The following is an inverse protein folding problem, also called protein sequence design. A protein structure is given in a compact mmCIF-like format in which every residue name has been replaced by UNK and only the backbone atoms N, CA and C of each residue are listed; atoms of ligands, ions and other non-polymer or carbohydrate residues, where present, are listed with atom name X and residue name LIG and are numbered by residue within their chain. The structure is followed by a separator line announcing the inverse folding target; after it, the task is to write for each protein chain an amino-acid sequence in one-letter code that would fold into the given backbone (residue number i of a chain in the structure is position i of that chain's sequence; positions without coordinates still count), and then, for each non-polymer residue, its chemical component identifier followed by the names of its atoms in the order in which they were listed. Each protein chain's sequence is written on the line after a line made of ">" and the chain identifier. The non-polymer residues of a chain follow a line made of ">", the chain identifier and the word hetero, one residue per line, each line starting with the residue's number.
data_IF_562153322861
#
_entry.id   IF_562153322861
#
_cell.length_a   1.000
_cell.length_b   1.000
_cell.length_c   1.000
_cell.angle_alpha   90.00
_cell.angle_beta   90.00
_cell.angle_gamma   90.00
#
_symmetry.space_group_name_H-M   'P 1'
#
loop_
_entity.id
_entity.type
_entity.pdbx_description
1 polymer ?
#
# COMPACT_ATOMS: atom_id res chain seq x y z
N UNK A 1 17.34 20.09 -13.08
CA UNK A 1 18.13 19.46 -14.53
C UNK A 1 18.71 20.59 -15.38
N UNK A 2 18.43 22.01 -14.96
CA UNK A 2 19.56 23.16 -15.65
C UNK A 2 20.50 23.16 -14.40
N UNK A 3 20.25 22.92 -13.38
CA UNK A 3 21.44 22.95 -12.22
C UNK A 3 22.22 21.92 -12.01
N UNK A 4 21.35 20.89 -12.78
CA UNK A 4 22.34 19.27 -12.67
C UNK A 4 23.21 19.39 -13.32
N UNK A 5 22.95 19.94 -14.84
CA UNK A 5 23.82 19.81 -16.23
C UNK A 5 24.71 21.16 -15.75
N UNK A 6 24.52 22.09 -15.33
CA UNK A 6 25.63 23.01 -14.90
C UNK A 6 26.07 22.79 -14.15
N UNK A 7 26.28 21.97 -12.95
CA UNK A 7 27.03 21.52 -11.91
C UNK A 7 28.02 19.94 -12.60
N UNK A 8 27.57 19.65 -13.16
CA UNK A 8 28.43 18.73 -14.12
C UNK A 8 29.14 19.46 -15.22
N UNK A 9 28.70 20.74 -16.14
CA UNK A 9 29.73 21.47 -16.57
C UNK A 9 30.54 22.07 -16.03
N UNK A 10 30.41 22.61 -14.97
CA UNK A 10 31.15 23.04 -13.65
C UNK A 10 32.13 22.47 -13.70
N UNK A 11 32.30 21.23 -13.48
CA UNK A 11 33.25 20.42 -12.88
C UNK A 11 34.30 19.69 -14.14
N UNK A 12 33.87 20.58 -15.01
CA UNK A 12 34.93 19.90 -16.52
C UNK A 12 36.25 20.14 -16.13
N UNK A 13 37.61 19.81 -16.54
CA UNK A 13 38.66 20.61 -16.60
C UNK A 13 38.94 21.39 -17.23
N UNK A 14 39.48 22.42 -16.69
CA UNK A 14 39.71 24.27 -17.27
C UNK A 14 40.70 23.53 -18.28
N UNK A 15 41.52 22.98 -18.91
CA UNK A 15 42.36 22.65 -19.72
C UNK A 15 41.25 22.12 -21.03
N UNK A 16 40.07 22.03 -20.68
CA UNK A 16 39.08 21.39 -22.13
C UNK A 16 38.47 22.55 -22.83
N UNK A 17 38.90 23.08 -23.66
CA UNK A 17 38.52 24.08 -24.57
C UNK A 17 38.00 24.06 -25.74
N UNK A 18 37.59 24.96 -26.07
CA UNK A 18 37.26 24.63 -27.87
C UNK A 18 35.72 23.69 -28.53
N UNK A 19 35.80 22.61 -29.08
CA UNK A 19 35.27 21.78 -29.51
C UNK A 19 34.97 20.82 -28.73
N UNK A 20 36.50 20.13 -27.78
CA UNK A 20 36.33 19.26 -27.06
C UNK A 20 35.39 19.92 -25.84
N UNK A 21 35.53 20.73 -25.17
CA UNK A 21 34.34 21.28 -23.97
C UNK A 21 33.24 21.31 -24.66
N UNK A 22 32.38 21.62 -26.01
CA UNK A 22 31.30 21.55 -26.47
C UNK A 22 31.23 19.93 -26.72
N UNK A 23 31.82 19.00 -27.07
CA UNK A 23 31.22 17.92 -26.74
C UNK A 23 31.20 17.18 -26.01
N UNK A 24 32.11 17.96 -24.97
CA UNK A 24 31.70 16.88 -23.45
C UNK A 24 30.61 17.56 -23.03
N UNK A 25 30.05 19.01 -23.05
CA UNK A 25 28.76 19.97 -22.50
C UNK A 25 27.77 18.69 -22.80
N UNK A 26 27.58 18.53 -24.42
CA UNK A 26 26.63 17.60 -25.31
C UNK A 26 26.43 16.52 -24.42
N UNK A 27 27.52 15.43 -24.12
CA UNK A 27 27.68 14.23 -23.88
C UNK A 27 26.88 14.76 -21.97
N UNK A 28 27.31 15.50 -21.69
CA UNK A 28 26.69 15.54 -20.11
C UNK A 28 25.48 15.77 -20.33
N UNK A 29 24.90 16.80 -21.26
CA UNK A 29 23.57 17.04 -21.36
C UNK A 29 22.54 15.93 -22.22
N UNK A 30 23.17 15.03 -22.86
CA UNK A 30 22.26 14.04 -23.06
C UNK A 30 22.20 12.87 -21.98
N UNK A 31 23.30 12.72 -21.33
CA UNK A 31 23.31 11.72 -20.75
C UNK A 31 22.10 12.07 -19.30
N UNK A 32 21.88 13.42 -18.62
CA UNK A 32 20.92 13.90 -18.21
C UNK A 32 19.86 13.77 -18.16
N UNK A 33 19.68 14.24 -19.61
CA UNK A 33 18.31 14.18 -20.76
C UNK A 33 17.58 12.85 -20.62
N UNK A 34 18.81 11.69 -20.82
CA UNK A 34 18.47 10.33 -21.13
C UNK A 34 18.08 9.68 -19.30
N UNK A 35 18.68 10.20 -18.41
CA UNK A 35 17.67 9.42 -17.29
C UNK A 35 16.47 9.69 -16.92
N UNK A 36 16.06 8.50 -16.84
CA UNK A 36 14.89 8.05 -16.50
C UNK A 36 14.05 9.28 -15.45
N UNK A 37 12.71 10.17 -15.60
CA UNK A 37 12.51 10.91 -14.37
C UNK A 37 11.61 9.67 -13.63
N UNK A 38 12.02 9.94 -12.45
CA UNK A 38 11.07 9.34 -11.99
C UNK A 38 10.28 10.01 -11.45
N UNK A 39 8.60 9.87 -12.05
CA UNK A 39 7.37 10.20 -11.31
C UNK A 39 7.10 10.77 -9.97
N UNK A 40 7.08 12.01 -9.32
CA UNK A 40 6.85 12.13 -7.98
C UNK A 40 5.69 11.76 -7.45
N UNK A 41 6.15 11.17 -6.31
CA UNK A 41 5.00 10.16 -5.68
C UNK A 41 3.94 10.90 -4.43
N UNK A 42 2.97 11.19 -5.39
CA UNK A 42 2.25 12.27 -3.87
C UNK A 42 1.81 11.61 -2.89
N UNK A 43 1.57 9.62 -2.76
CA UNK A 43 1.24 9.56 -1.64
C UNK A 43 1.23 8.15 -1.64
N UNK A 44 0.76 7.03 -0.60
CA UNK A 44 0.91 6.11 -0.82
C UNK A 44 -0.82 5.58 -0.41
N UNK A 45 -1.45 4.73 -0.92
CA UNK A 45 -2.61 4.19 -0.33
C UNK A 45 -2.48 2.84 -0.06
N UNK A 46 -3.01 2.95 1.42
CA UNK A 46 -3.15 1.53 2.27
C UNK A 46 -4.46 1.22 2.28
N UNK A 47 -4.96 0.42 1.85
CA UNK A 47 -6.60 -0.30 1.65
C UNK A 47 -6.77 -1.71 2.30
N UNK A 48 -7.36 -1.11 3.44
CA UNK A 48 -7.51 -2.08 4.40
C UNK A 48 -8.63 -2.96 4.40
N UNK A 49 -8.62 -3.91 3.80
CA UNK A 49 -10.17 -4.92 3.39
C UNK A 49 -9.98 -6.23 4.25
N UNK A 50 -11.27 -6.02 5.26
CA UNK A 50 -11.47 -7.00 6.13
C UNK A 50 -11.78 -8.10 5.08
N UNK A 51 -11.94 -9.62 5.60
CA UNK A 51 -12.01 -11.14 5.20
C UNK A 51 -13.65 -10.92 4.14
N UNK A 52 -13.93 -11.98 3.56
CA UNK A 52 -15.53 -11.78 2.62
C UNK A 52 -16.08 -12.16 3.33
N UNK A 53 -15.95 -13.23 4.28
CA UNK A 53 -17.56 -13.33 5.49
C UNK A 53 -17.34 -12.24 6.09
N UNK A 54 -16.83 -11.46 6.33
CA UNK A 54 -17.31 -10.16 7.23
C UNK A 54 -17.70 -8.67 6.31
N UNK A 55 -17.56 -8.97 5.30
CA UNK A 55 -18.12 -8.10 4.26
C UNK A 55 -19.63 -8.70 4.49
N UNK A 56 -19.54 -9.36 3.77
CA UNK A 56 -21.19 -10.69 3.82
C UNK A 56 -21.59 -10.22 5.17
N UNK A 57 -21.22 -10.65 6.18
CA UNK A 57 -21.60 -10.26 7.05
C UNK A 57 -22.27 -8.84 7.83
N UNK A 58 -21.21 -7.70 7.30
CA UNK A 58 -21.88 -6.15 7.36
C UNK A 58 -23.08 -6.23 6.03
N UNK A 59 -22.98 -7.00 5.08
CA UNK A 59 -24.17 -6.17 4.17
C UNK A 59 -25.81 -6.95 4.50
N UNK A 60 -25.42 -8.41 5.06
CA UNK A 60 -26.80 -8.75 5.60
C UNK A 60 -27.25 -8.38 6.64
N UNK A 61 -25.93 -8.00 8.04
CA UNK A 61 -26.30 -8.08 9.29
C UNK A 61 -27.51 -6.82 9.45
N UNK A 62 -28.43 -7.19 10.68
CA UNK A 62 -29.12 -5.73 10.92
C UNK A 62 -28.13 -5.10 11.31
N UNK A 63 -29.10 -3.75 11.56
CA UNK A 63 -28.80 -2.44 11.90
C UNK A 63 -27.32 -2.16 12.63
N UNK A 64 -27.78 -3.14 13.97
CA UNK A 64 -26.79 -3.54 15.05
C UNK A 64 -25.63 -3.95 14.92
N UNK A 65 -25.37 -5.44 14.00
CA UNK A 65 -24.59 -6.10 13.41
C UNK A 65 -23.58 -5.29 12.23
N UNK A 66 -24.46 -4.31 11.32
CA UNK A 66 -23.60 -3.74 10.76
C UNK A 66 -22.82 -2.41 11.57
N UNK A 67 -23.27 -1.45 12.39
CA UNK A 67 -22.56 -0.70 13.38
C UNK A 67 -21.26 -1.18 14.02
N UNK A 68 -21.61 -2.40 14.52
CA UNK A 68 -20.73 -3.16 15.48
C UNK A 68 -19.17 -4.20 14.38
N UNK A 69 -20.05 -4.25 13.19
CA UNK A 69 -19.01 -4.62 12.57
C UNK A 69 -17.67 -3.79 11.32
N UNK A 70 -18.63 -2.51 11.34
CA UNK A 70 -18.40 -1.41 11.01
C UNK A 70 -17.38 -0.97 12.20
N UNK A 71 -17.61 -0.56 13.83
CA UNK A 71 -16.55 -0.43 14.78
C UNK A 71 -15.63 -1.23 14.36
N UNK A 72 -15.41 -2.19 14.55
CA UNK A 72 -14.07 -3.38 14.74
C UNK A 72 -14.00 -3.31 13.57
N UNK A 73 -13.72 -2.82 12.19
CA UNK A 73 -12.99 -2.28 11.16
C UNK A 73 -12.42 -1.69 11.24
N UNK A 74 -13.13 -0.19 11.90
CA UNK A 74 -12.01 0.90 12.01
C UNK A 74 -11.14 1.02 13.31
N UNK A 75 -10.89 0.96 14.38
CA UNK A 75 -11.00 0.06 15.13
C UNK A 75 -9.36 -1.00 14.69
N UNK A 76 -9.60 -1.72 14.39
CA UNK A 76 -8.44 -2.69 13.53
C UNK A 76 -7.46 -1.79 12.75
N UNK A 77 -8.41 -1.13 11.78
CA UNK A 77 -7.93 -0.18 11.02
C UNK A 77 -7.00 1.24 11.98
N UNK A 78 -7.18 1.91 13.14
CA UNK A 78 -6.25 2.49 13.81
C UNK A 78 -4.93 1.93 14.52
N UNK A 79 -5.49 0.89 14.92
CA UNK A 79 -4.48 0.30 15.45
C UNK A 79 -3.44 -0.24 15.15
N UNK A 80 -3.56 -0.70 13.66
CA UNK A 80 -2.79 -0.84 12.30
C UNK A 80 -1.77 0.22 12.09
N UNK A 81 -2.89 1.35 11.88
CA UNK A 81 -2.07 2.82 12.09
C UNK A 81 -1.49 3.57 13.12
N UNK A 82 -1.21 2.81 14.13
CA UNK A 82 -0.55 3.02 15.06
C UNK A 82 0.71 2.15 15.32
N UNK A 83 0.04 0.90 14.89
CA UNK A 83 1.62 0.34 14.33
C UNK A 83 2.47 1.20 13.46
N UNK A 84 1.80 1.00 12.12
CA UNK A 84 2.58 1.96 11.13
C UNK A 84 3.47 3.38 11.44
N UNK A 85 2.63 4.00 12.31
CA UNK A 85 3.27 4.59 12.78
C UNK A 85 4.58 4.71 13.29
N UNK A 86 4.88 3.93 14.46
CA UNK A 86 5.25 4.07 14.99
C UNK A 86 6.59 2.69 14.89
N UNK A 87 6.79 1.90 13.99
CA UNK A 87 7.48 1.28 13.73
C UNK A 87 7.75 0.85 12.49
N UNK A 88 7.27 1.51 11.58
CA UNK A 88 7.35 1.43 10.16
C UNK A 88 7.28 2.53 9.10
N UNK A 89 7.10 3.55 9.60
CA UNK A 89 7.29 4.92 9.18
C UNK A 89 8.47 6.09 9.41
N UNK A 90 9.37 5.75 8.40
CA UNK A 90 10.90 6.17 8.07
C UNK A 90 10.71 7.46 7.53
N UNK A 91 11.96 8.30 7.47
CA UNK A 91 12.70 9.22 6.31
C UNK A 91 13.81 9.05 5.83
N UNK A 92 14.39 9.09 4.68
CA UNK A 92 15.94 8.97 4.62
C UNK A 92 16.37 10.17 4.82
N UNK A 93 17.93 10.18 4.97
CA UNK A 93 18.66 11.45 4.96
C UNK A 93 20.03 11.28 4.73
N UNK A 94 20.93 12.27 4.74
CA UNK A 94 22.10 12.16 3.87
C UNK A 94 22.65 11.52 2.55
N UNK A 95 24.04 11.83 1.92
CA UNK A 95 24.19 11.23 0.52
C UNK A 95 22.98 9.91 0.41
N UNK A 96 22.68 10.07 -1.36
CA UNK A 96 22.00 9.47 -1.83
C UNK A 96 20.61 8.58 -0.43
N UNK A 97 20.20 8.97 0.48
CA UNK A 97 19.79 8.67 1.57
C UNK A 97 20.12 7.39 2.21
N UNK A 98 21.23 7.04 2.64
CA UNK A 98 21.72 6.42 3.58
C UNK A 98 21.38 6.21 5.03
N UNK A 99 20.96 7.57 5.18
CA UNK A 99 20.47 7.27 6.90
C UNK A 99 19.08 7.18 6.96
N UNK A 100 18.18 6.03 7.40
CA UNK A 100 16.86 5.61 8.06
C UNK A 100 16.63 6.67 9.43
N UNK A 101 16.13 7.10 9.19
CA UNK A 101 15.77 8.11 10.30
C UNK A 101 13.80 8.19 10.83
N UNK A 102 13.50 7.83 12.01
CA UNK A 102 11.73 8.07 12.76
C UNK A 102 11.61 9.23 12.20
N UNK A 103 9.95 9.64 11.92
CA UNK A 103 9.34 10.54 11.72
C UNK A 103 8.25 11.35 13.16
N UNK A 104 8.05 12.15 13.12
CA UNK A 104 7.00 12.87 13.77
C UNK A 104 5.28 12.27 13.59
N UNK A 105 5.08 11.00 12.54
CA UNK A 105 3.91 10.79 12.24
C UNK A 105 3.60 10.87 10.87
N UNK A 106 2.94 10.74 10.37
CA UNK A 106 2.01 10.83 9.30
C UNK A 106 0.62 11.59 8.84
N UNK A 107 0.71 12.00 8.03
CA UNK A 107 -0.46 13.05 7.37
C UNK A 107 -1.50 11.98 6.25
N UNK A 108 -2.61 11.95 6.67
CA UNK A 108 -3.26 10.57 6.34
C UNK A 108 -4.79 11.10 6.40
N UNK A 109 -5.70 10.86 5.40
CA UNK A 109 -7.12 10.76 5.00
C UNK A 109 -7.52 8.86 5.02
N UNK A 110 -8.92 9.24 5.50
CA UNK A 110 -9.36 7.60 5.47
C UNK A 110 -10.50 7.78 5.08
N UNK A 111 -10.73 6.91 4.27
CA UNK A 111 -12.38 6.99 3.82
C UNK A 111 -12.99 5.79 2.99
N UNK A 112 -14.23 5.57 4.06
CA UNK A 112 -14.86 3.98 4.01
C UNK A 112 -15.81 3.64 2.97
N UNK A 113 -15.97 2.79 2.58
CA UNK A 113 -16.59 2.06 1.49
C UNK A 113 -16.80 1.02 1.14
N UNK A 114 -17.62 0.70 0.76
CA UNK A 114 -18.98 -0.37 0.65
C UNK A 114 -19.02 -1.45 -0.13
N UNK A 115 -18.68 -1.62 -1.46
CA UNK A 115 -19.06 -2.57 -2.71
C UNK A 115 -18.12 -2.34 -3.53
N UNK A 116 -18.02 -3.28 -4.35
CA UNK A 116 -16.61 -3.83 -4.94
C UNK A 116 -17.40 -2.94 -6.52
N UNK A 117 -16.49 -3.13 -7.40
CA UNK A 117 -16.37 -2.45 -8.36
C UNK A 117 -17.96 -3.22 -9.51
N UNK A 118 -18.07 -4.63 -8.91
CA UNK A 118 -18.90 -5.30 -9.47
C UNK A 118 -20.30 -5.24 -8.89
N UNK A 119 -20.05 -4.32 -7.73
CA UNK A 119 -21.02 -4.10 -6.71
C UNK A 119 -21.81 -5.28 -5.40
N UNK A 120 -20.54 -6.05 -5.61
CA UNK A 120 -21.06 -7.08 -4.71
C UNK A 120 -20.15 -6.15 -2.96
N UNK A 121 -20.78 -6.68 -2.01
CA UNK A 121 -20.54 -6.51 -0.47
C UNK A 121 -18.74 -6.10 -0.57
N UNK A 122 -18.50 -5.21 -0.19
CA UNK A 122 -16.88 -5.00 0.16
C UNK A 122 -16.51 -4.13 0.82
N UNK A 123 -16.84 -4.70 2.47
CA UNK A 123 -16.50 -3.10 3.06
C UNK A 123 -14.54 -2.97 3.14
N UNK A 124 -14.46 -1.80 2.62
CA UNK A 124 -13.22 -1.53 2.58
C UNK A 124 -12.82 -0.10 3.39
N UNK A 125 -11.38 0.54 3.96
CA UNK A 125 -11.11 1.69 4.32
C UNK A 125 -9.80 2.43 3.16
N UNK A 126 -10.12 3.24 2.49
CA UNK A 126 -8.67 3.47 1.48
C UNK A 126 -7.75 4.70 2.94
N UNK A 127 -6.62 4.71 3.10
CA UNK A 127 -5.64 5.31 3.98
C UNK A 127 -4.86 5.74 3.26
N UNK A 128 -5.06 7.08 2.84
CA UNK A 128 -4.02 7.79 1.74
C UNK A 128 -3.97 8.74 2.79
N UNK A 129 -1.97 7.75 2.54
CA UNK A 129 -1.00 8.54 3.32
C UNK A 129 -0.42 9.24 2.55
N UNK A 130 0.02 10.87 2.83
CA UNK A 130 0.91 12.03 2.23
C UNK A 130 2.15 11.51 2.26
N UNK A 131 2.66 11.74 1.01
CA UNK A 131 4.88 11.28 0.71
C UNK A 131 5.08 12.48 1.48
N UNK A 132 4.72 12.91 2.78
CA UNK A 132 5.02 13.96 3.30
C UNK A 132 5.65 14.06 4.69
N UNK A 133 6.69 13.72 5.43
CA UNK A 133 6.77 13.62 6.91
C UNK A 133 7.45 14.59 7.41
N UNK A 134 7.23 14.85 8.62
CA UNK A 134 8.52 16.00 9.71
C UNK A 134 9.21 15.09 10.09
N UNK A 135 10.80 15.61 9.48
CA UNK A 135 11.80 15.24 10.59
C UNK A 135 11.73 15.18 11.93
N UNK A 136 12.58 14.61 13.22
CA UNK A 136 12.90 14.96 14.80
C UNK A 136 12.93 16.20 14.36
N UNK A 137 13.56 16.70 13.48
CA UNK A 137 14.66 18.31 13.31
C UNK A 137 13.81 18.51 12.66
N UNK A 138 12.55 18.87 12.05
CA UNK A 138 11.54 19.79 11.85
C UNK A 138 11.51 19.87 10.02
N UNK A 139 12.44 19.51 9.66
CA UNK A 139 12.20 19.54 8.30
C UNK A 139 11.05 18.45 7.67
N UNK A 140 10.39 18.94 6.62
CA UNK A 140 9.73 18.10 5.94
C UNK A 140 10.24 17.70 4.67
N UNK A 141 10.30 16.41 4.62
CA UNK A 141 10.69 15.21 3.91
C UNK A 141 10.39 13.87 3.22
N UNK A 142 10.59 13.16 2.25
CA UNK A 142 9.48 12.44 1.83
C UNK A 142 9.45 10.66 2.86
N UNK A 143 8.46 9.89 2.93
CA UNK A 143 8.28 8.41 3.42
C UNK A 143 9.80 7.81 2.79
N UNK A 144 10.39 6.79 2.99
CA UNK A 144 11.14 6.08 2.51
C UNK A 144 9.62 5.06 2.73
N UNK A 145 9.98 4.85 1.11
CA UNK A 145 8.77 4.06 0.23
C UNK A 145 9.53 2.59 0.36
N UNK A 146 10.71 2.10 0.93
CA UNK A 146 11.34 0.84 0.58
C UNK A 146 11.14 -0.04 2.36
N UNK A 147 11.10 1.01 3.04
CA UNK A 147 10.50 0.61 4.63
C UNK A 147 8.77 0.55 4.80
N UNK A 148 8.40 1.25 3.91
CA UNK A 148 7.02 0.99 4.27
C UNK A 148 6.70 -0.46 2.85
N UNK A 149 7.07 -0.03 1.81
CA UNK A 149 6.61 -1.82 1.35
C UNK A 149 7.16 -2.81 1.56
N UNK A 150 8.18 -2.76 2.87
CA UNK A 150 8.96 -4.15 3.20
C UNK A 150 7.63 -4.13 4.69
N UNK A 151 7.20 -3.45 5.13
CA UNK A 151 6.31 -3.53 6.13
C UNK A 151 4.85 -3.71 5.88
N UNK A 152 4.54 -3.99 4.31
CA UNK A 152 2.87 -4.34 4.16
C UNK A 152 2.28 -5.70 4.59
N UNK A 153 3.38 -6.42 4.34
CA UNK A 153 2.59 -7.85 4.74
C UNK A 153 2.38 -7.88 6.23
N UNK A 154 3.20 -7.50 6.97
CA UNK A 154 3.31 -7.18 8.44
C UNK A 154 1.92 -6.42 8.65
N UNK A 155 1.58 -5.06 8.53
CA UNK A 155 0.35 -4.49 8.77
C UNK A 155 -0.77 -4.98 8.20
N UNK A 156 -0.70 -6.10 7.10
CA UNK A 156 -1.65 -6.65 6.83
C UNK A 156 -2.14 -7.93 7.69
N UNK A 157 -1.42 -8.37 8.30
CA UNK A 157 -1.83 -9.40 9.02
C UNK A 157 -2.13 -9.36 10.64
N UNK A 158 -1.57 -8.20 11.07
CA UNK A 158 -1.59 -7.63 12.03
C UNK A 158 -3.10 -6.53 12.28
N UNK A 159 -3.44 -6.14 11.24
CA UNK A 159 -5.36 -5.86 10.83
C UNK A 159 -6.01 -6.88 10.75
N UNK A 160 -5.64 -8.38 10.03
CA UNK A 160 -6.75 -8.94 10.16
C UNK A 160 -6.87 -9.74 11.51
N UNK A 161 -5.62 -9.82 12.10
CA UNK A 161 -5.67 -10.23 13.47
C UNK A 161 -5.92 -9.39 14.45
N UNK A 162 -6.14 -7.93 14.85
CA UNK A 162 -6.99 -7.16 15.15
C UNK A 162 -8.24 -6.80 15.03
N UNK A 163 -8.59 -7.80 13.60
CA UNK A 163 -9.79 -7.01 13.48
C UNK A 163 -11.08 -8.74 13.72
N UNK A 164 -10.06 -9.85 13.72
CA UNK A 164 -10.78 -11.11 14.48
C UNK A 164 -10.71 -11.03 15.73
N UNK A 165 -9.86 -10.68 16.21
CA UNK A 165 -9.82 -10.21 18.08
C UNK A 165 -11.35 -9.38 18.32
N UNK A 166 -11.44 -7.75 17.75
CA UNK A 166 -12.22 -6.97 17.97
C UNK A 166 -13.68 -7.23 18.04
N UNK A 167 -13.78 -7.92 16.80
CA UNK A 167 -15.02 -8.41 16.11
C UNK A 167 -15.77 -9.40 17.45
N UNK A 168 -14.60 -10.51 17.62
CA UNK A 168 -15.23 -11.07 18.46
C UNK A 168 -15.62 -10.88 20.03
N UNK A 169 -14.63 -9.65 20.31
CA UNK A 169 -15.43 -8.96 21.59
C UNK A 169 -16.57 -8.39 21.29
N UNK A 170 -17.24 -7.87 20.28
CA UNK A 170 -18.06 -6.89 20.03
C UNK A 170 -19.35 -7.97 19.57
N UNK A 171 -18.97 -8.98 18.76
CA UNK A 171 -20.35 -10.08 18.63
C UNK A 171 -19.83 -11.82 19.09
N UNK A 172 -21.11 -12.57 18.85
CA UNK A 172 -20.70 -13.92 19.17
C UNK A 172 -20.33 -14.65 18.01
N UNK A 173 -18.87 -14.32 17.21
CA UNK A 173 -18.94 -14.77 16.41
C UNK A 173 -17.42 -15.81 16.19
N UNK A 174 -17.15 -16.81 15.70
CA UNK A 174 -15.84 -17.80 15.16
C UNK A 174 -15.80 -17.49 14.38
N UNK A 175 -14.37 -18.05 14.48
CA UNK A 175 -13.09 -18.30 13.20
C UNK A 175 -12.75 -19.20 12.71
N UNK A 176 -12.78 -19.78 11.64
CA UNK A 176 -11.84 -20.63 11.41
C UNK A 176 -10.72 -20.45 10.00
N UNK A 177 -9.47 -21.24 9.82
CA UNK A 177 -9.09 -21.39 8.12
C UNK A 177 -9.98 -22.37 7.37
N UNK A 178 -9.79 -21.49 5.99
CA UNK A 178 -10.85 -21.78 4.80
C UNK A 178 -9.49 -22.03 3.84
N UNK A 179 -9.77 -23.17 3.20
CA UNK A 179 -8.70 -23.49 2.43
C UNK A 179 -9.32 -22.50 0.90
N UNK A 180 -8.24 -21.76 0.24
CA UNK A 180 -8.51 -21.03 -0.86
C UNK A 180 -8.07 -21.71 -2.13
N UNK A 181 -7.77 -22.99 -2.54
CA UNK A 181 -6.96 -23.80 -3.26
C UNK A 181 -5.26 -23.84 -2.91
N UNK A 182 -4.83 -24.32 -3.78
CA UNK A 182 -2.83 -25.11 -3.72
C UNK A 182 -2.43 -23.24 -4.12
N UNK A 183 -2.62 -22.39 -4.59
CA UNK A 183 -1.57 -21.46 -5.27
C UNK A 183 -2.18 -20.13 -3.54
N UNK A 184 -2.91 -20.40 -3.40
CA UNK A 184 -3.55 -18.98 -1.89
C UNK A 184 -3.64 -19.78 -0.85
N UNK A 185 -2.73 -18.65 0.35
CA UNK A 185 -2.80 -18.83 1.55
C UNK A 185 -4.57 -19.21 2.36
N UNK A 186 -4.36 -19.90 2.78
CA UNK A 186 -5.83 -20.11 3.78
C UNK A 186 -6.33 -18.80 4.45
N UNK A 187 -7.36 -18.59 3.95
CA UNK A 187 -8.08 -17.55 4.74
C UNK A 187 -8.91 -17.79 5.60
N UNK A 188 -8.65 -16.53 7.17
CA UNK A 188 -9.17 -16.91 8.22
C UNK A 188 -10.90 -16.07 8.06
N UNK A 189 -11.71 -16.69 8.02
CA UNK A 189 -13.12 -15.97 7.63
C UNK A 189 -13.75 -16.37 8.98
N UNK A 190 -14.99 -15.83 9.37
CA UNK A 190 -16.17 -16.14 10.18
C UNK A 190 -16.61 -17.47 9.57
N UNK A 191 -17.19 -18.21 10.67
CA UNK A 191 -17.75 -19.59 10.94
C UNK A 191 -19.38 -19.48 10.53
N UNK A 192 -19.66 -20.18 10.08
CA UNK A 192 -21.45 -19.95 9.52
C UNK A 192 -21.99 -19.31 8.35
N UNK A 193 -20.88 -18.61 7.71
CA UNK A 193 -20.74 -18.18 6.51
C UNK A 193 -20.77 -19.44 5.55
N UNK A 194 -21.69 -19.09 4.04
CA UNK A 194 -21.65 -20.27 3.29
C UNK A 194 -20.40 -19.76 2.20
N UNK A 195 -19.66 -20.66 1.71
CA UNK A 195 -18.54 -20.52 0.63
C UNK A 195 -19.42 -20.07 -0.82
N UNK A 196 -20.57 -20.35 -1.16
CA UNK A 196 -20.80 -20.83 -2.13
C UNK A 196 -21.54 -18.84 -2.58
N UNK A 197 -22.09 -18.59 -0.73
CA UNK A 197 -22.33 -17.29 -0.59
C UNK A 197 -21.34 -16.45 -0.98
N UNK A 198 -20.25 -16.85 -0.22
CA UNK A 198 -18.49 -15.73 -0.52
C UNK A 198 -18.20 -15.93 -1.87
N UNK A 199 -18.23 -17.16 -2.46
CA UNK A 199 -17.95 -17.16 -4.20
C UNK A 199 -19.09 -16.21 -4.88
N UNK A 200 -20.53 -16.23 -4.75
CA UNK A 200 -21.05 -15.60 -5.44
C UNK A 200 -20.97 -13.68 -5.42
N UNK A 201 -20.48 -13.72 -4.01
CA UNK A 201 -20.04 -12.01 -3.40
C UNK A 201 -18.73 -11.69 -3.70
N UNK A 202 -18.15 -12.83 -4.74
CA UNK A 202 -16.31 -12.61 -5.01
C UNK A 202 -16.80 -12.15 -6.76
N UNK A 203 -17.10 -11.82 -7.67
CA UNK A 203 -17.28 -11.13 -9.00
C UNK A 203 -16.17 -10.85 -9.66
N UNK A 204 -15.45 -10.33 -8.82
CA UNK A 204 -14.26 -9.69 -9.42
C UNK A 204 -13.33 -10.01 -9.00
N UNK A 205 -13.22 -10.99 -8.46
CA UNK A 205 -11.95 -12.01 -7.84
C UNK A 205 -12.05 -12.81 -9.17
N UNK A 206 -12.91 -13.35 -9.37
CA UNK A 206 -13.77 -14.65 -10.90
C UNK A 206 -12.84 -13.24 -11.93
N UNK A 207 -13.41 -12.90 -12.18
CA UNK A 207 -12.91 -11.53 -13.29
C UNK A 207 -11.68 -11.71 -13.55
N UNK A 208 -10.65 -11.22 -12.67
CA UNK A 208 -9.47 -11.00 -11.81
C UNK A 208 -9.07 -12.68 -12.31
N UNK A 209 -9.45 -14.09 -11.92
CA UNK A 209 -8.58 -14.78 -12.53
C UNK A 209 -9.30 -15.47 -13.86
N UNK A 210 -9.97 -15.25 -14.57
CA UNK A 210 -10.79 -15.63 -15.73
C UNK A 210 -9.34 -14.50 -16.54
N UNK A 211 -9.42 -13.68 -16.53
CA UNK A 211 -8.51 -12.39 -17.54
C UNK A 211 -6.75 -13.06 -17.48
N UNK A 212 -6.38 -13.10 -16.27
CA UNK A 212 -5.31 -13.51 -15.66
C UNK A 212 -5.10 -15.04 -16.38
N UNK A 213 -5.91 -16.06 -16.59
CA UNK A 213 -6.05 -17.19 -16.92
C UNK A 213 -5.57 -16.79 -18.74
N UNK A 214 -6.39 -16.08 -19.44
CA UNK A 214 -6.91 -15.62 -20.67
C UNK A 214 -5.43 -14.97 -21.04
N UNK A 215 -4.48 -14.34 -20.49
CA UNK A 215 -3.02 -13.43 -20.51
C UNK A 215 -2.40 -13.86 -20.29
N UNK A 216 -2.12 -15.42 -19.27
CA UNK A 216 -1.27 -16.33 -19.54
C UNK A 216 -1.14 -17.27 -20.60
N UNK A 217 -2.68 -17.60 -21.16
CA UNK A 217 -2.56 -18.34 -22.16
C UNK A 217 -1.99 -17.32 -23.71
N UNK A 218 -2.26 -16.06 -23.88
CA UNK A 218 -1.79 -15.43 -24.93
C UNK A 218 -0.18 -15.40 -24.79
N UNK A 219 0.22 -15.05 -23.44
CA UNK A 219 1.78 -15.30 -23.39
C UNK A 219 2.23 -16.86 -23.95
N UNK A 220 1.46 -17.89 -22.95
CA UNK A 220 2.49 -19.09 -24.00
C UNK A 220 2.17 -19.41 -25.18
N UNK A 221 1.20 -18.68 -25.72
CA UNK A 221 1.17 -18.71 -27.73
C UNK A 221 1.54 -17.96 -28.39
N UNK A 222 2.67 -16.76 -27.70
CA UNK A 222 3.30 -15.84 -28.06
C UNK A 222 4.77 -15.98 -28.12
N UNK A 223 5.17 -17.13 -26.81
CA UNK A 223 6.34 -17.21 -26.36
C UNK A 223 6.99 -18.65 -26.53
N UNK A 224 5.79 -19.44 -26.39
CA UNK A 224 6.18 -20.99 -26.96
C UNK A 224 6.44 -21.63 -25.30
N UNK A 225 6.15 -20.25 -24.02
CA UNK A 225 6.64 -21.27 -22.50
C UNK A 225 6.03 -20.07 -21.54
N UNK A 226 5.29 -21.05 -20.33
CA UNK A 226 4.91 -20.32 -19.52
C UNK A 226 5.67 -19.37 -19.35
N UNK A 227 5.09 -18.05 -18.33
CA UNK A 227 5.80 -16.40 -17.67
C UNK A 227 6.17 -17.16 -16.66
N UNK A 228 7.05 -16.77 -16.10
CA UNK A 228 8.41 -16.48 -14.90
C UNK A 228 7.63 -15.79 -13.91
N UNK A 229 7.53 -15.46 -12.40
CA UNK A 229 7.20 -15.26 -11.54
C UNK A 229 7.02 -13.52 -11.71
N UNK A 230 8.12 -12.86 -12.11
CA UNK A 230 8.74 -11.46 -12.40
C UNK A 230 7.60 -11.48 -14.07
N UNK A 231 6.98 -11.84 -14.38
CA UNK A 231 6.36 -12.04 -15.75
C UNK A 231 4.68 -11.57 -15.14
N UNK A 232 4.64 -13.21 -15.02
CA UNK A 232 3.14 -13.10 -14.13
C UNK A 232 2.65 -12.13 -13.31
N UNK A 233 3.82 -10.82 -12.74
CA UNK A 233 3.53 -9.86 -11.83
C UNK A 233 3.43 -8.77 -12.48
N UNK A 234 4.15 -8.52 -13.68
CA UNK A 234 3.76 -7.59 -14.90
C UNK A 234 2.39 -7.59 -15.56
N UNK A 235 2.35 -8.76 -15.96
CA UNK A 235 0.35 -9.14 -16.74
C UNK A 235 -0.42 -9.06 -15.59
N UNK A 236 -0.34 -8.96 -14.37
CA UNK A 236 -1.18 -9.28 -13.38
C UNK A 236 -2.41 -7.78 -13.85
N UNK A 237 -3.60 -8.31 -13.72
CA UNK A 237 -4.50 -7.63 -14.20
C UNK A 237 -4.89 -6.13 -12.85
N UNK A 238 -4.50 -6.34 -11.72
CA UNK A 238 -4.78 -5.73 -11.10
C UNK A 238 -3.81 -4.57 -10.63
N UNK A 239 -2.79 -4.93 -11.62
CA UNK A 239 -1.58 -3.96 -11.95
C UNK A 239 -1.79 -2.57 -12.88
N UNK A 240 -2.72 -2.71 -13.68
CA UNK A 240 -3.32 -2.08 -14.99
C UNK A 240 -4.24 -1.80 -14.82
N UNK A 241 -4.98 -0.98 -13.70
CA UNK A 241 -6.80 -0.64 -13.55
C UNK A 241 -7.41 0.33 -14.49
N UNK A 242 -6.41 1.09 -16.21
CA UNK A 242 -6.54 1.17 -16.97
C UNK A 242 -7.17 -0.12 -18.74
N UNK A 243 -8.80 0.41 -18.49
CA UNK A 243 -9.35 0.32 -19.68
C UNK A 243 -10.01 -1.04 -19.82
N UNK A 244 -10.11 -2.44 -19.07
CA UNK A 244 -10.98 -2.99 -19.11
C UNK A 244 -11.69 -3.47 -18.04
N UNK A 245 -12.44 -2.88 -17.40
CA UNK A 245 -13.65 -3.24 -16.30
C UNK A 245 -14.16 -1.89 -15.41
N UNK A 246 -13.92 -0.89 -16.58
CA UNK A 246 -14.78 0.51 -16.20
C UNK A 246 -15.89 0.57 -16.88
N UNK A 247 -17.02 -0.21 -15.84
CA UNK A 247 -18.42 -0.13 -15.97
C UNK A 247 -18.65 1.28 -15.74
N UNK A 248 -19.55 2.64 -16.14
CA UNK A 248 -20.15 3.64 -15.19
C UNK A 248 -21.05 3.46 -14.73
N UNK A 249 -20.32 4.34 -12.97
CA UNK A 249 -21.59 3.87 -11.99
C UNK A 249 -21.97 5.24 -12.43
N UNK A 250 -23.69 5.31 -11.68
CA UNK A 250 -23.81 6.40 -11.32
C UNK A 250 -24.25 6.80 -9.82
N UNK A 251 -23.73 8.12 -9.53
CA UNK A 251 -23.56 7.99 -8.22
C UNK A 251 -24.51 8.41 -7.59
N UNK A 252 -25.07 7.44 -6.27
CA UNK A 252 -25.74 7.51 -5.28
C UNK A 252 -24.98 7.21 -4.36
N UNK A 253 -25.01 8.18 -2.98
CA UNK A 253 -24.14 8.43 -2.06
C UNK A 253 -23.64 9.43 -1.51
N UNK A 254 -23.93 10.09 -0.56
CA UNK A 254 -22.92 10.70 0.29
C UNK A 254 -21.73 10.41 1.43
N UNK A 255 -20.88 10.56 0.75
CA UNK A 255 -19.49 10.26 1.28
C UNK A 255 -19.87 11.34 2.86
N UNK A 256 -19.82 10.95 3.83
CA UNK A 256 -19.68 11.42 4.94
C UNK A 256 -18.50 11.70 5.60
N UNK A 257 -17.51 13.02 5.47
CA UNK A 257 -16.42 13.55 6.49
C UNK A 257 -16.50 13.20 7.31
N UNK A 258 -15.57 12.23 7.40
CA UNK A 258 -14.87 12.17 8.75
C UNK A 258 -13.11 12.73 9.15
N UNK A 259 -13.30 13.97 9.67
CA UNK A 259 -12.21 14.62 9.93
C UNK A 259 -11.59 14.04 11.17
N UNK A 260 -10.78 12.79 10.94
CA UNK A 260 -9.92 12.21 12.31
C UNK A 260 -8.40 13.35 11.87
N UNK A 261 -9.06 14.57 13.39
CA UNK A 261 -8.15 15.38 13.78
C UNK A 261 -7.30 14.20 14.64
N UNK A 262 -6.35 13.39 14.49
CA UNK A 262 -5.42 12.79 16.09
C UNK A 262 -4.45 13.66 16.10
N UNK A 263 -4.51 14.74 17.33
CA UNK A 263 -3.49 14.72 18.37
C UNK A 263 -2.89 13.71 18.97
N UNK A 264 -2.43 13.08 18.42
CA UNK A 264 -1.82 11.81 19.75
C UNK A 264 -1.10 12.77 20.33
N UNK A 265 -0.71 12.79 21.73
CA UNK A 265 -0.13 12.59 23.00
C UNK A 265 0.27 11.36 23.35
N UNK A 266 1.85 11.16 23.21
CA UNK A 266 1.91 9.83 23.80
C UNK A 266 2.65 9.64 25.24
N UNK A 267 1.62 9.15 26.03
CA UNK A 267 1.86 8.69 27.60
C UNK A 267 3.37 7.40 27.51
N UNK A 268 4.18 8.10 28.00
CA UNK A 268 5.33 7.31 28.06
C UNK A 268 4.63 6.13 29.26
N UNK A 269 5.17 4.72 28.82
CA UNK A 269 5.52 3.67 29.09
C UNK A 269 6.83 3.00 28.81
N UNK A 270 7.38 3.11 29.72
CA UNK A 270 9.19 2.19 29.51
C UNK A 270 8.60 0.94 28.92
N UNK A 271 9.20 0.30 27.68
CA UNK A 271 9.10 -0.65 26.95
C UNK A 271 10.35 -1.30 27.44
N UNK A 272 10.58 -2.10 27.93
CA UNK A 272 11.80 -2.78 28.32
C UNK A 272 12.01 -4.34 27.41
N UNK A 273 12.89 -4.16 26.27
CA UNK A 273 13.29 -5.33 25.95
C UNK A 273 12.37 -5.74 24.25
N UNK A 274 13.48 -5.10 23.13
CA UNK A 274 14.30 -6.13 22.29
C UNK A 274 15.07 -5.23 21.22
N UNK A 275 16.10 -4.87 21.12
CA UNK A 275 17.69 -4.69 20.38
C UNK A 275 17.48 -5.33 19.50
N UNK A 276 16.37 -4.30 18.36
CA UNK A 276 17.04 -4.28 17.33
C UNK A 276 18.05 -3.01 16.43
N UNK A 277 19.12 -2.35 17.65
CA UNK A 277 19.64 -1.44 17.40
C UNK A 277 21.38 -2.02 17.15
N UNK A 278 21.11 -2.89 16.26
CA UNK A 278 22.68 -3.02 15.67
C UNK A 278 22.78 -3.25 14.37
N UNK A 279 23.12 -1.82 13.37
CA UNK A 279 23.58 -2.06 12.23
C UNK A 279 25.02 -0.86 12.69
N UNK A 280 25.78 -1.20 12.54
CA UNK A 280 27.13 -0.40 12.71
C UNK A 280 26.42 0.68 11.52
N UNK A 281 27.29 1.81 12.09
CA UNK A 281 27.03 3.08 10.92
C UNK A 281 28.14 2.88 9.70
N UNK A 282 27.87 2.40 8.66
CA UNK A 282 28.51 2.84 7.52
C UNK A 282 28.72 4.01 7.63
N UNK A 283 29.39 4.45 7.28
CA UNK A 283 29.67 6.53 7.09
C UNK A 283 29.55 6.27 5.62
N UNK A 284 28.34 7.44 5.96
CA UNK A 284 27.88 8.01 5.10
C UNK A 284 29.21 9.11 5.03
#
# INVERSE_FOLDING_TARGET
>A
MRDQIAARVAGLPEELEGEGRTAAVDVITRSELAKPRHTAVAGFDMTFTPPKSVSTLWALGDRRTQTEVLAAHRKAVQDSLSFFENAALFTRTGAAGCEQRPTRGAVAAAFDHWDSRAGDPNLHTHVVVANKVQSPDGRWLSVDSRALHHAVVTISELYDDLLADELARRLPVSWSWRHRGVRRSPGFELDGTNDGLMAEFSTRTTQIDAAMTATIGDFYAGHGRAPNRIEILRLAPTRHPGNATRQARTPAGRARRGVARTRFRPHRQDARGTDWRRAQPVAC
#
